data_IF_308059855661
#
_entry.id   IF_308059855661
#
_cell.length_a   1.000
_cell.length_b   1.000
_cell.length_c   1.000
_cell.angle_alpha   90.00
_cell.angle_beta   90.00
_cell.angle_gamma   90.00
#
_symmetry.space_group_name_H-M   'P 1'
#
loop_
_entity.id
_entity.type
_entity.pdbx_description
1 polymer ?
#
# COMPACT_ATOMS: atom_id res chain seq x y z
N UNK A 1 -19.51 1.53 21.28
CA UNK A 1 -19.00 0.70 21.42
C UNK A 1 -17.69 -0.10 20.78
N UNK A 2 -16.79 0.50 21.39
CA UNK A 2 -15.73 0.36 20.83
C UNK A 2 -14.81 -0.89 21.52
N UNK A 3 -15.36 -1.88 20.45
CA UNK A 3 -15.10 -3.22 20.82
C UNK A 3 -13.09 -3.16 20.05
N UNK A 4 -12.60 -2.84 20.73
CA UNK A 4 -10.48 -3.09 20.49
C UNK A 4 -10.66 -2.98 18.96
N UNK A 5 -9.34 -1.62 19.18
CA UNK A 5 -8.72 -0.86 17.96
C UNK A 5 -7.35 -2.21 18.28
N UNK A 6 -7.62 -3.17 17.32
CA UNK A 6 -6.83 -5.07 17.64
C UNK A 6 -6.03 -4.48 16.65
N UNK A 7 -4.58 -4.53 16.90
CA UNK A 7 -3.75 -5.18 16.16
C UNK A 7 -4.15 -6.75 15.41
N UNK A 8 -3.57 -5.99 13.81
CA UNK A 8 -4.06 -7.14 12.97
C UNK A 8 -3.26 -6.88 11.71
N UNK A 9 -2.18 -8.06 11.90
CA UNK A 9 -0.95 -7.92 10.80
C UNK A 9 -1.87 -8.31 9.33
N UNK A 10 -3.32 -8.98 9.32
CA UNK A 10 -3.75 -8.56 7.90
C UNK A 10 -3.93 -7.76 7.19
N UNK A 11 -4.46 -6.80 8.28
CA UNK A 11 -4.72 -5.55 7.35
C UNK A 11 -2.99 -4.27 7.39
N UNK A 12 -2.12 -5.27 7.83
CA UNK A 12 -1.03 -4.26 7.09
C UNK A 12 -0.61 -3.82 6.27
N UNK A 13 -0.29 -2.72 5.77
CA UNK A 13 -0.30 -1.76 4.48
C UNK A 13 1.44 -2.13 4.06
N UNK A 14 2.64 -3.03 5.33
CA UNK A 14 3.17 -3.68 4.85
C UNK A 14 3.79 -4.64 5.00
N UNK A 15 3.93 -5.95 3.98
CA UNK A 15 4.06 -7.63 4.42
C UNK A 15 5.64 -8.12 4.08
N UNK A 16 5.32 -8.66 4.92
CA UNK A 16 6.66 -9.40 5.33
C UNK A 16 7.35 -10.77 4.67
N UNK A 17 8.07 -10.83 3.57
CA UNK A 17 7.87 -12.08 2.54
C UNK A 17 9.23 -12.62 3.03
N UNK A 18 8.97 -13.99 3.71
CA UNK A 18 10.06 -14.33 4.24
C UNK A 18 10.37 -15.89 3.75
N UNK A 19 12.46 -15.65 2.93
CA UNK A 19 12.95 -16.96 2.16
C UNK A 19 14.02 -17.56 2.70
N UNK A 20 14.06 -18.59 2.17
CA UNK A 20 15.46 -19.44 2.52
C UNK A 20 15.23 -19.75 4.01
N UNK A 21 14.07 -20.47 4.54
CA UNK A 21 14.17 -20.92 6.29
C UNK A 21 13.93 -19.71 7.21
N UNK A 22 13.53 -18.46 6.80
CA UNK A 22 13.75 -17.41 8.03
C UNK A 22 15.07 -16.64 7.86
N UNK A 23 16.09 -16.96 6.80
CA UNK A 23 17.22 -16.43 6.46
C UNK A 23 17.15 -15.05 6.32
N UNK A 24 16.07 -14.13 5.40
CA UNK A 24 15.94 -13.17 4.51
C UNK A 24 14.37 -13.12 4.76
N UNK A 25 14.41 -11.38 5.38
CA UNK A 25 13.09 -10.68 5.40
C UNK A 25 12.93 -9.83 4.47
N UNK A 26 12.08 -9.56 3.56
CA UNK A 26 12.16 -8.64 2.31
C UNK A 26 10.62 -7.86 3.13
N UNK A 27 10.85 -6.84 3.11
CA UNK A 27 9.49 -5.74 3.06
C UNK A 27 8.93 -5.45 1.84
N UNK A 28 7.70 -5.70 1.71
CA UNK A 28 7.06 -5.59 0.59
C UNK A 28 5.72 -4.35 0.89
N UNK A 29 6.01 -3.26 0.16
CA UNK A 29 5.16 -2.08 0.22
C UNK A 29 4.79 -1.62 -1.47
N UNK A 30 3.18 -1.02 -1.31
CA UNK A 30 3.45 -0.29 -2.92
C UNK A 30 4.02 0.72 -2.86
N UNK A 31 4.61 0.41 -4.22
CA UNK A 31 5.92 0.68 -4.82
C UNK A 31 5.58 2.31 -5.48
N UNK A 32 4.46 2.98 -5.55
CA UNK A 32 4.08 4.44 -5.64
C UNK A 32 4.20 4.51 -7.28
N UNK A 33 4.18 3.51 -8.24
CA UNK A 33 4.56 3.12 -9.38
C UNK A 33 4.32 4.72 -9.97
N UNK A 34 5.50 4.89 -11.24
CA UNK A 34 5.39 6.16 -12.07
C UNK A 34 3.79 6.00 -13.19
N UNK A 35 4.10 4.79 -13.49
CA UNK A 35 2.96 3.71 -14.07
C UNK A 35 2.44 3.36 -13.28
N UNK A 36 1.36 3.65 -12.72
CA UNK A 36 0.61 3.01 -11.89
C UNK A 36 -0.85 2.22 -12.79
N UNK A 37 -0.89 0.74 -13.09
CA UNK A 37 -1.84 -0.02 -13.68
C UNK A 37 -2.92 0.05 -12.56
N UNK A 38 -2.46 0.24 -11.61
CA UNK A 38 -3.77 0.82 -10.50
C UNK A 38 -4.71 1.70 -11.09
N UNK A 39 -4.23 2.48 -11.12
CA UNK A 39 -5.05 3.77 -11.71
C UNK A 39 -5.54 3.64 -13.04
N UNK A 40 -5.07 3.16 -14.51
CA UNK A 40 -5.61 2.92 -15.25
C UNK A 40 -6.84 2.24 -15.60
N UNK A 41 -6.63 0.53 -14.14
CA UNK A 41 -7.47 -0.20 -14.81
C UNK A 41 -8.75 -0.05 -14.03
N UNK A 42 -8.75 1.22 -12.70
CA UNK A 42 -10.10 1.31 -11.94
C UNK A 42 -10.92 2.40 -12.57
N UNK A 43 -12.20 1.35 -13.47
CA UNK A 43 -13.63 2.16 -13.75
C UNK A 43 -14.61 3.51 -12.94
N UNK A 44 -14.21 3.38 -11.46
CA UNK A 44 -14.93 4.63 -10.91
C UNK A 44 -13.57 5.43 -10.70
N UNK A 45 -12.38 5.51 -11.28
CA UNK A 45 -12.20 6.75 -10.91
C UNK A 45 -11.34 7.43 -9.63
N UNK A 46 -11.75 5.79 -8.69
CA UNK A 46 -11.45 6.07 -7.32
C UNK A 46 -9.59 6.35 -7.12
N UNK A 47 -8.83 5.58 -7.86
CA UNK A 47 -7.43 5.38 -7.85
C UNK A 47 -6.93 6.76 -8.49
N UNK A 48 -6.06 7.80 -7.36
CA UNK A 48 -5.47 9.01 -8.06
C UNK A 48 -4.19 9.37 -7.91
N UNK A 49 -3.55 9.79 -8.09
CA UNK A 49 -1.77 10.53 -7.71
C UNK A 49 -2.71 11.80 -7.43
N UNK A 50 -1.64 12.37 -5.93
CA UNK A 50 -1.77 13.67 -5.69
C UNK A 50 -0.37 14.12 -6.04
N UNK A 51 -0.57 15.50 -5.38
CA UNK A 51 0.15 16.50 -5.91
C UNK A 51 2.27 16.51 -5.77
N UNK A 52 1.71 15.61 -4.25
CA UNK A 52 3.30 15.04 -3.91
C UNK A 52 3.43 13.55 -4.95
N UNK A 53 3.13 13.04 -5.83
CA UNK A 53 3.37 12.16 -6.56
C UNK A 53 2.87 10.63 -5.68
N UNK A 54 2.01 11.05 -4.46
CA UNK A 54 1.65 9.90 -3.81
C UNK A 54 0.21 8.83 -4.35
N UNK A 55 0.43 7.89 -5.04
CA UNK A 55 -0.91 7.27 -5.32
C UNK A 55 -2.16 6.81 -4.60
N UNK A 56 -3.03 7.39 -3.95
CA UNK A 56 -4.20 7.21 -3.19
C UNK A 56 -5.31 6.40 -3.83
N UNK A 57 -6.02 6.12 -2.88
CA UNK A 57 -7.54 5.60 -2.81
C UNK A 57 -9.04 6.72 -1.95
N UNK A 58 -9.52 6.98 -3.07
CA UNK A 58 -10.80 7.39 -2.47
C UNK A 58 -11.44 6.75 -2.37
N UNK A 59 -11.83 6.26 -0.93
CA UNK A 59 -12.89 5.43 -0.58
C UNK A 59 -14.08 5.62 -0.87
N UNK A 60 -14.42 7.33 -1.38
CA UNK A 60 -16.15 7.54 -1.84
C UNK A 60 -16.41 6.60 -2.65
N UNK A 61 -15.25 6.98 -3.85
CA UNK A 61 -15.30 6.40 -5.23
C UNK A 61 -15.76 4.76 -5.51
N UNK A 62 -14.49 4.09 -4.58
CA UNK A 62 -14.31 3.07 -4.80
C UNK A 62 -15.46 1.94 -4.36
N UNK A 63 -15.86 1.47 -5.75
CA UNK A 63 -16.89 0.37 -5.83
C UNK A 63 -16.39 -1.27 -5.34
N UNK A 64 -15.11 -1.54 -5.00
CA UNK A 64 -14.55 -3.08 -5.08
C UNK A 64 -14.45 -3.75 -6.41
N UNK A 65 -14.47 -3.32 -7.07
CA UNK A 65 -14.34 -4.46 -8.14
C UNK A 65 -13.51 -5.81 -8.01
N UNK A 66 -12.25 -4.99 -7.70
CA UNK A 66 -10.91 -5.73 -7.47
C UNK A 66 -9.71 -5.81 -8.45
N UNK A 67 -10.27 -5.21 -9.57
CA UNK A 67 -9.21 -4.72 -10.45
C UNK A 67 -7.77 -4.37 -10.40
N UNK A 68 -7.85 -3.28 -9.68
CA UNK A 68 -6.61 -2.58 -8.54
C UNK A 68 -5.81 -3.80 -8.34
N UNK A 69 -6.38 -4.67 -7.57
CA UNK A 69 -5.99 -5.88 -6.87
C UNK A 69 -4.98 -6.86 -7.77
N UNK A 70 -6.27 -7.18 -8.79
CA UNK A 70 -5.44 -8.11 -9.69
C UNK A 70 -4.40 -7.96 -10.54
N UNK A 71 -4.27 -6.51 -11.20
CA UNK A 71 -3.92 -6.52 -12.16
C UNK A 71 -2.53 -5.32 -11.85
N UNK A 72 -2.19 -5.44 -10.28
CA UNK A 72 -1.03 -4.69 -9.43
C UNK A 72 0.43 -6.10 -9.49
N UNK A 73 1.09 -6.07 -10.20
CA UNK A 73 2.67 -6.96 -10.38
C UNK A 73 2.81 -7.74 -9.03
N UNK A 74 3.13 -6.62 -7.73
CA UNK A 74 3.72 -7.06 -7.04
C UNK A 74 2.61 -7.68 -5.67
N UNK A 75 1.35 -7.66 -6.07
CA UNK A 75 -0.14 -7.57 -5.31
C UNK A 75 -0.02 -6.90 -4.03
N UNK A 76 0.23 -5.16 -3.98
CA UNK A 76 0.23 -4.28 -2.84
C UNK A 76 -1.26 -3.87 -2.62
N UNK A 77 -1.99 -3.95 -3.46
CA UNK A 77 -3.64 -3.68 -3.38
C UNK A 77 -4.27 -5.03 -2.60
N UNK A 78 -4.89 -4.86 -1.39
CA UNK A 78 -5.36 -6.50 -1.12
C UNK A 78 -6.85 -5.50 -1.22
N UNK A 79 -8.32 -6.47 -1.05
CA UNK A 79 -9.66 -5.63 -0.83
C UNK A 79 -9.65 -6.18 0.55
N UNK A 80 -10.17 -5.27 1.17
CA UNK A 80 -10.74 -5.17 2.87
C UNK A 80 -12.12 -5.94 2.56
N UNK A 81 -11.84 -6.91 4.07
CA UNK A 81 -12.87 -8.31 3.66
C UNK A 81 -13.99 -7.26 4.49
N UNK A 82 -13.57 -6.33 5.17
CA UNK A 82 -14.97 -5.50 6.12
C UNK A 82 -15.58 -4.50 4.73
N UNK A 83 -14.76 -3.59 4.18
CA UNK A 83 -15.46 -2.68 3.74
C UNK A 83 -15.72 -2.72 2.49
N UNK A 84 -15.06 -3.68 1.42
CA UNK A 84 -15.40 -4.27 0.62
C UNK A 84 -14.49 -3.52 -0.66
N UNK A 85 -13.76 -2.31 0.25
CA UNK A 85 -12.43 -1.81 -0.96
C UNK A 85 -11.51 -1.63 -1.12
N UNK A 86 -11.01 -1.39 -1.95
CA UNK A 86 -9.84 -1.40 -2.18
C UNK A 86 -8.79 -0.97 -1.46
N UNK A 87 -7.58 -1.25 -0.70
CA UNK A 87 -7.24 -0.93 0.28
C UNK A 87 -5.02 -1.22 0.22
N UNK A 88 -4.48 -0.39 0.10
CA UNK A 88 -2.88 -0.46 -0.13
C UNK A 88 -2.16 0.59 0.60
N UNK A 89 -0.97 0.35 0.67
CA UNK A 89 0.31 1.54 1.37
C UNK A 89 -0.17 2.83 0.31
N UNK A 90 -0.02 4.00 0.72
CA UNK A 90 -0.35 5.39 0.75
C UNK A 90 0.69 6.40 1.25
N UNK A 91 1.76 5.91 1.35
CA UNK A 91 2.99 6.11 1.95
C UNK A 91 2.52 7.21 3.54
N UNK A 92 1.60 6.76 4.38
CA UNK A 92 1.09 7.65 5.56
C UNK A 92 0.80 9.30 5.17
N UNK A 93 0.54 9.68 3.87
CA UNK A 93 0.38 11.09 3.28
C UNK A 93 2.02 11.61 3.43
N UNK A 94 2.97 11.10 2.99
CA UNK A 94 4.42 11.46 3.37
C UNK A 94 5.00 11.16 4.66
N UNK A 95 4.14 10.65 5.76
CA UNK A 95 5.16 10.49 6.91
C UNK A 95 4.78 9.30 7.30
N UNK A 96 5.41 7.82 6.49
CA UNK A 96 5.31 6.63 7.07
C UNK A 96 5.55 6.31 7.97
N UNK A 97 4.56 5.59 8.92
CA UNK A 97 5.12 5.11 10.19
C UNK A 97 5.52 3.80 10.01
N UNK A 98 5.46 3.10 9.38
CA UNK A 98 6.34 1.50 9.48
C UNK A 98 7.50 1.77 9.36
N UNK A 99 8.09 3.59 9.20
CA UNK A 99 10.04 3.74 9.30
C UNK A 99 9.94 3.89 10.96
N UNK A 100 8.90 4.97 10.94
CA UNK A 100 9.11 5.16 12.44
C UNK A 100 9.27 4.59 13.69
N UNK A 101 8.29 3.42 13.00
CA UNK A 101 7.89 2.57 14.31
C UNK A 101 9.36 1.04 14.10
N UNK A 102 9.98 1.41 12.68
CA UNK A 102 10.77 0.29 13.11
C UNK A 102 12.11 0.19 13.70
N UNK A 103 12.16 -0.64 14.58
CA UNK A 103 13.33 -0.74 16.14
C UNK A 103 14.74 -0.72 15.51
N UNK A 104 14.77 -1.86 14.33
CA UNK A 104 16.32 -2.12 13.46
C UNK A 104 16.64 -1.21 12.76
N UNK A 105 15.98 -0.26 12.26
CA UNK A 105 16.31 0.75 11.10
C UNK A 105 16.37 0.54 9.89
N UNK A 106 15.57 -0.82 9.24
CA UNK A 106 15.78 -1.55 8.01
C UNK A 106 14.82 -0.79 7.20
N UNK A 107 13.94 0.09 7.53
CA UNK A 107 13.49 0.67 6.27
C UNK A 107 13.90 2.43 6.85
N UNK A 108 13.80 2.64 5.41
CA UNK A 108 14.08 4.31 4.90
C UNK A 108 13.12 4.71 4.07
N UNK A 109 12.14 6.26 3.80
CA UNK A 109 11.99 6.80 3.26
C UNK A 109 12.84 7.38 2.09
N UNK A 110 13.35 7.26 1.08
CA UNK A 110 14.09 7.58 0.24
C UNK A 110 12.92 7.84 -1.21
N UNK A 111 13.60 9.60 -1.24
CA UNK A 111 12.77 10.25 -2.25
C UNK A 111 13.87 9.77 -3.62
N UNK A 112 13.11 9.05 -4.76
CA UNK A 112 13.39 9.70 -6.13
C UNK A 112 13.64 10.73 -6.58
N UNK A 113 15.51 10.86 -6.95
CA UNK A 113 16.32 11.98 -7.31
C UNK A 113 15.79 12.21 -8.77
N UNK A 114 15.00 12.96 -9.24
CA UNK A 114 14.94 13.41 -10.68
C UNK A 114 16.19 13.38 -11.09
N UNK A 115 16.58 12.32 -12.19
CA UNK A 115 17.80 12.41 -12.86
C UNK A 115 18.72 11.35 -12.44
N UNK A 116 18.02 9.93 -12.50
CA UNK A 116 18.17 8.40 -12.34
C UNK A 116 17.59 7.86 -13.06
#
# INVERSE_FOLDING_TARGET
MDLIKGYNPGRSRIFIHHKNENLFHFPMVCNQCENAYCLTVCPAGAILRNKDGIVLIDHDKCIGCGLCAEYCPIKAVIIDPDTRKAVKCELCQGNPLCVEACPTGALELVHKRKNQ
#
